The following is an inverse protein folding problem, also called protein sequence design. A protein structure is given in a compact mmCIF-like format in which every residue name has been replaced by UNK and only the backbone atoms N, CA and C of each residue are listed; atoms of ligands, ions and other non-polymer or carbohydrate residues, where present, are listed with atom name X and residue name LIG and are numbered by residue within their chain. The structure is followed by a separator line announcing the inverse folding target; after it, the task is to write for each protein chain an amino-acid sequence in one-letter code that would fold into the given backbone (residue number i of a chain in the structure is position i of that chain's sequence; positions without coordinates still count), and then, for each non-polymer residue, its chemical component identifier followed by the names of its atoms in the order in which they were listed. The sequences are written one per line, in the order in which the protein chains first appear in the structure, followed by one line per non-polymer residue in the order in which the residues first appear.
data_IF_146366060251
#
_entry.id   IF_146366060251
#
_cell.length_a   1.000
_cell.length_b   1.000
_cell.length_c   1.000
_cell.angle_alpha   90.00
_cell.angle_beta   90.00
_cell.angle_gamma   90.00
#
_symmetry.space_group_name_H-M   'P 1'
#
loop_
_entity.id
_entity.type
_entity.pdbx_description
1 polymer ?
#
# COMPACT_ATOMS: atom_id res chain seq x y z
N UNK A 1 7.76 -23.33 -0.28
CA UNK A 1 8.85 -23.54 -0.28
C UNK A 1 9.60 -23.29 0.58
N UNK A 2 10.94 -23.35 0.94
CA UNK A 2 11.75 -22.82 2.19
C UNK A 2 12.80 -21.82 1.93
N UNK A 3 12.93 -20.69 1.97
CA UNK A 3 14.22 -19.67 1.75
C UNK A 3 14.75 -19.13 2.81
N UNK A 4 15.60 -18.93 2.71
CA UNK A 4 16.83 -17.67 3.94
C UNK A 4 16.55 -16.31 2.68
N UNK A 5 16.58 -15.65 3.75
CA UNK A 5 16.59 -14.12 2.90
C UNK A 5 17.30 -13.32 3.91
N UNK A 6 18.24 -12.93 3.35
CA UNK A 6 19.51 -11.66 4.53
C UNK A 6 18.26 -10.22 4.29
N UNK A 7 17.80 -9.72 5.17
CA UNK A 7 16.38 -8.54 5.11
C UNK A 7 17.20 -7.25 6.29
N UNK A 8 16.43 -6.24 6.04
CA UNK A 8 17.30 -5.23 7.07
C UNK A 8 16.11 -4.96 8.24
N UNK A 9 16.79 -4.80 9.29
CA UNK A 9 16.24 -4.71 10.51
C UNK A 9 14.83 -4.53 10.61
N UNK A 10 14.70 -3.44 9.96
CA UNK A 10 13.69 -2.35 9.92
C UNK A 10 12.45 -2.67 9.09
N UNK A 11 12.84 -3.51 7.80
CA UNK A 11 11.90 -4.52 7.06
C UNK A 11 11.87 -5.68 7.92
N UNK A 12 12.50 -6.18 8.74
CA UNK A 12 11.68 -7.42 9.55
C UNK A 12 10.70 -7.21 10.64
N UNK A 13 11.26 -5.94 11.05
CA UNK A 13 10.28 -5.18 12.49
C UNK A 13 8.81 -4.87 11.51
N UNK A 14 8.72 -4.41 10.31
CA UNK A 14 7.61 -4.35 9.51
C UNK A 14 6.56 -5.49 9.38
N UNK A 15 7.82 -6.83 8.69
CA UNK A 15 7.28 -7.38 8.78
C UNK A 15 6.42 -8.40 9.99
N UNK A 16 6.75 -8.68 10.97
CA UNK A 16 6.52 -9.14 12.53
C UNK A 16 5.12 -8.08 12.55
N UNK A 17 5.16 -6.39 12.90
CA UNK A 17 3.68 -6.00 13.13
C UNK A 17 2.58 -6.22 12.18
N UNK A 18 3.01 -6.63 10.65
CA UNK A 18 2.01 -7.14 9.58
C UNK A 18 1.38 -8.05 9.99
N UNK A 19 2.20 -9.17 10.08
CA UNK A 19 2.50 -10.12 10.60
C UNK A 19 1.18 -10.57 11.73
N UNK A 20 1.05 -9.98 13.14
CA UNK A 20 0.35 -9.63 13.96
C UNK A 20 -0.50 -9.20 14.42
N UNK A 21 -0.47 -7.67 13.63
CA UNK A 21 -2.25 -7.42 13.16
C UNK A 21 -3.35 -8.34 13.09
N UNK A 22 -2.26 -9.33 11.45
CA UNK A 22 -3.36 -10.15 10.92
C UNK A 22 -3.54 -11.67 11.57
N UNK A 23 -3.03 -12.10 12.62
CA UNK A 23 -2.48 -13.11 13.08
C UNK A 23 -1.84 -14.53 11.89
N UNK A 24 -0.71 -13.89 11.19
CA UNK A 24 -0.17 -14.74 9.80
C UNK A 24 1.23 -14.80 10.81
N UNK A 25 1.37 -16.68 10.38
CA UNK A 25 2.59 -16.86 10.18
C UNK A 25 3.51 -15.51 9.80
N UNK A 26 5.02 -15.46 10.17
CA UNK A 26 6.10 -14.49 9.58
C UNK A 26 6.28 -14.52 8.06
N UNK A 27 6.83 -16.08 7.84
CA UNK A 27 6.62 -16.17 6.48
C UNK A 27 5.64 -16.15 5.50
N UNK A 28 4.61 -16.36 6.12
CA UNK A 28 3.20 -15.95 4.65
C UNK A 28 2.97 -14.50 4.84
N UNK A 29 3.54 -13.37 6.11
CA UNK A 29 3.32 -12.40 6.42
C UNK A 29 4.52 -11.72 4.83
N UNK A 30 5.66 -12.17 5.28
CA UNK A 30 7.19 -11.80 4.20
C UNK A 30 6.21 -12.14 2.73
N UNK A 31 6.19 -13.11 2.55
CA UNK A 31 5.21 -13.46 1.32
C UNK A 31 3.85 -12.73 0.87
N UNK A 32 3.31 -12.24 1.46
CA UNK A 32 2.22 -11.74 1.03
C UNK A 32 2.71 -9.84 0.77
N UNK A 33 3.72 -9.42 1.58
CA UNK A 33 4.18 -7.97 1.20
C UNK A 33 5.38 -8.26 0.13
N UNK A 34 5.80 -9.33 -0.07
CA UNK A 34 6.66 -9.33 -1.35
C UNK A 34 5.55 -9.20 -2.57
N UNK A 35 4.64 -10.13 -2.82
CA UNK A 35 3.83 -9.98 -3.31
C UNK A 35 2.96 -9.19 -3.78
N UNK A 36 2.60 -7.88 -2.43
CA UNK A 36 2.10 -6.71 -2.70
C UNK A 36 3.16 -5.35 -3.49
N UNK A 37 4.08 -5.60 -3.06
CA UNK A 37 5.13 -4.63 -3.32
C UNK A 37 5.34 -5.42 -5.09
N UNK A 38 5.73 -6.01 -5.27
CA UNK A 38 6.09 -6.61 -6.21
C UNK A 38 4.95 -6.73 -7.62
N UNK A 39 3.66 -6.50 -7.13
CA UNK A 39 2.48 -6.21 -8.24
C UNK A 39 2.12 -5.25 -7.77
N UNK A 40 3.16 -4.19 -7.19
CA UNK A 40 2.74 -2.81 -6.87
C UNK A 40 2.90 -2.08 -8.77
N UNK A 41 2.11 -1.63 -9.48
CA UNK A 41 1.84 -0.75 -10.43
C UNK A 41 1.75 0.21 -9.39
N UNK A 42 2.94 1.64 -9.28
CA UNK A 42 2.32 2.82 -8.56
C UNK A 42 1.76 3.19 -9.62
N UNK A 43 0.34 3.39 -9.58
CA UNK A 43 -0.61 4.59 -10.43
C UNK A 43 -0.44 6.12 -10.16
N UNK A 44 1.05 6.04 -10.13
CA UNK A 44 1.82 7.22 -9.89
C UNK A 44 2.40 7.19 -10.76
N UNK A 45 3.06 8.53 -11.41
CA UNK A 45 4.27 8.99 -12.16
C UNK A 45 4.88 9.62 -11.91
N UNK A 46 5.76 10.44 -12.02
CA UNK A 46 6.73 11.67 -11.30
C UNK A 46 6.56 12.59 -12.60
N UNK A 47 6.37 13.39 -12.51
CA UNK A 47 5.74 14.57 -13.46
C UNK A 47 6.71 16.27 -12.27
N UNK A 48 8.04 16.36 -12.86
CA UNK A 48 8.07 17.32 -12.58
C UNK A 48 8.94 17.89 -11.25
N UNK A 49 9.20 16.82 -10.93
CA UNK A 49 9.10 16.09 -9.55
C UNK A 49 8.31 15.78 -8.28
N UNK A 50 7.05 16.16 -8.76
CA UNK A 50 5.57 15.34 -8.05
C UNK A 50 5.13 14.46 -8.33
N UNK A 51 4.82 13.39 -7.48
CA UNK A 51 4.16 12.35 -7.67
C UNK A 51 2.88 12.77 -8.05
N UNK A 52 2.20 12.18 -9.36
CA UNK A 52 0.78 12.45 -10.06
C UNK A 52 0.10 10.84 -9.75
N UNK A 53 -0.80 10.97 -9.56
CA UNK A 53 -1.50 9.71 -10.02
C UNK A 53 -2.29 9.60 -11.26
N UNK A 54 -1.98 8.30 -11.76
CA UNK A 54 -2.38 7.95 -13.13
C UNK A 54 -3.79 7.82 -12.55
N UNK A 55 -4.94 8.79 -13.08
CA UNK A 55 -6.34 8.73 -13.06
C UNK A 55 -7.14 8.20 -14.23
N UNK A 56 -7.57 6.82 -14.07
CA UNK A 56 -8.56 6.55 -14.75
C UNK A 56 -9.58 7.36 -16.24
N UNK A 57 -9.67 7.78 -17.36
CA UNK A 57 -10.43 9.18 -18.31
C UNK A 57 -11.49 9.22 -17.67
N UNK A 58 -12.10 8.22 -16.85
CA UNK A 58 -13.42 8.77 -16.04
C UNK A 58 -13.60 8.96 -14.69
N UNK A 59 -12.57 8.85 -14.46
CA UNK A 59 -12.45 9.33 -12.77
C UNK A 59 -13.06 10.71 -12.62
N UNK A 60 -14.22 10.44 -11.70
CA UNK A 60 -14.87 11.65 -11.28
C UNK A 60 -13.90 12.59 -10.29
N UNK A 61 -14.40 14.28 -10.96
CA UNK A 61 -13.78 14.98 -10.30
C UNK A 61 -14.19 14.90 -8.68
N UNK A 62 -13.05 15.01 -7.67
CA UNK A 62 -13.33 15.64 -6.56
C UNK A 62 -13.63 16.74 -6.58
N UNK A 63 -14.54 17.52 -5.46
CA UNK A 63 -15.60 18.31 -5.42
C UNK A 63 -15.51 18.90 -3.85
N UNK A 64 -15.56 19.91 -3.19
CA UNK A 64 -16.00 20.06 -1.96
C UNK A 64 -16.91 19.76 -1.35
N UNK A 65 -18.02 19.59 -2.43
CA UNK A 65 -19.96 18.81 -2.06
C UNK A 65 -19.16 17.18 -1.64
N UNK A 66 -18.48 16.83 -1.91
CA UNK A 66 -17.89 15.09 -1.78
C UNK A 66 -17.26 14.97 -0.05
N UNK A 67 -16.52 16.39 0.60
CA UNK A 67 -16.09 16.80 1.47
C UNK A 67 -17.37 17.03 2.81
N UNK A 68 -18.33 17.84 2.42
CA UNK A 68 -19.00 18.04 3.09
C UNK A 68 -20.04 16.70 3.70
N UNK A 69 -20.48 16.23 2.25
CA UNK A 69 -21.69 14.82 2.59
C UNK A 69 -20.93 14.02 3.60
N UNK A 70 -19.26 14.28 3.78
CA UNK A 70 -18.79 12.88 5.04
C UNK A 70 -18.86 13.67 6.22
N UNK A 71 -18.95 14.96 6.34
CA UNK A 71 -19.19 15.68 7.79
C UNK A 71 -20.74 15.77 7.82
N UNK A 72 -21.53 15.41 6.88
CA UNK A 72 -22.92 15.48 7.37
C UNK A 72 -22.98 13.70 7.66
N UNK A 73 -22.29 13.15 7.56
CA UNK A 73 -22.58 11.48 7.72
C UNK A 73 -22.09 11.34 9.31
N UNK A 74 -21.23 11.93 10.41
CA UNK A 74 -20.24 12.02 11.68
C UNK A 74 -21.30 12.58 12.36
#
# INVERSE_FOLDING_TARGET
MRTTLSIDDDALRLAQEYAETRSLALGKAVSELLRKGASHKWGMREEDGLYVVDLPADAPRVTTKHTLALEDEL
#
